data_IF_282940066453
#
_entry.id   IF_282940066453
#
_cell.length_a   1.000
_cell.length_b   1.000
_cell.length_c   1.000
_cell.angle_alpha   90.00
_cell.angle_beta   90.00
_cell.angle_gamma   90.00
#
_symmetry.space_group_name_H-M   'P 1'
#
loop_
_entity.id
_entity.type
_entity.pdbx_description
1 polymer ?
#
# COMPACT_ATOMS: atom_id res chain seq x y z
N UNK A 1 -30.12 -1.27 8.70
CA UNK A 1 -28.85 -1.96 8.89
C UNK A 1 -28.11 -2.21 7.52
N UNK A 2 -27.20 -1.82 7.07
CA UNK A 2 -26.36 -1.84 6.25
C UNK A 2 -25.31 -2.82 6.06
N UNK A 3 -25.27 -3.86 4.81
CA UNK A 3 -24.60 -4.84 4.97
C UNK A 3 -23.41 -4.57 4.41
N UNK A 4 -21.76 -4.32 4.92
CA UNK A 4 -20.76 -4.04 4.62
C UNK A 4 -20.36 -5.51 4.19
N UNK A 5 -19.36 -5.98 3.17
CA UNK A 5 -18.40 -7.07 2.75
C UNK A 5 -17.40 -6.80 3.48
N UNK A 6 -17.35 -7.67 4.62
CA UNK A 6 -15.13 -7.75 4.90
C UNK A 6 -14.77 -8.23 3.97
N UNK A 7 -13.46 -7.70 3.69
CA UNK A 7 -12.84 -8.83 2.52
C UNK A 7 -12.27 -9.54 4.02
N UNK A 8 -12.40 -11.12 4.08
CA UNK A 8 -11.75 -11.84 5.07
C UNK A 8 -10.84 -12.52 4.30
N UNK A 9 -9.58 -12.63 4.45
CA UNK A 9 -8.75 -13.58 4.70
C UNK A 9 -9.60 -14.76 5.59
N UNK A 10 -9.93 -15.90 5.45
CA UNK A 10 -10.64 -16.65 6.87
C UNK A 10 -9.48 -17.99 7.08
N UNK A 11 -9.16 -18.26 8.29
CA UNK A 11 -10.67 -19.63 8.70
C UNK A 11 -11.03 -19.30 9.84
N UNK A 12 -11.60 -19.88 10.37
CA UNK A 12 -12.36 -21.08 10.82
C UNK A 12 -11.64 -21.07 12.10
N UNK A 13 -12.62 -21.13 13.14
CA UNK A 13 -13.18 -21.38 15.03
C UNK A 13 -12.74 -23.03 14.91
N UNK A 14 -12.19 -23.24 16.44
CA UNK A 14 -12.10 -24.17 16.89
C UNK A 14 -11.26 -24.16 17.94
N UNK A 15 -11.99 -23.91 19.19
CA UNK A 15 -11.47 -23.91 20.70
C UNK A 15 -11.17 -25.28 21.31
N UNK A 16 -10.27 -25.15 22.28
CA UNK A 16 -9.74 -26.01 23.75
C UNK A 16 -8.70 -25.01 24.54
N UNK A 17 -9.40 -25.13 25.84
CA UNK A 17 -9.00 -24.41 27.29
C UNK A 17 -7.51 -24.91 27.49
N UNK A 18 -6.20 -23.95 27.94
CA UNK A 18 -5.75 -25.11 29.31
C UNK A 18 -5.06 -23.70 29.92
N UNK A 19 -5.25 -23.80 31.31
CA UNK A 19 -4.94 -23.18 32.38
C UNK A 19 -3.23 -23.15 32.50
N UNK A 20 -3.03 -22.16 33.93
CA UNK A 20 -1.74 -22.00 34.95
C UNK A 20 -0.68 -21.71 34.22
N UNK A 21 0.81 -21.23 34.90
CA UNK A 21 0.11 -20.74 36.53
C UNK A 21 1.44 -19.56 36.10
N UNK A 22 0.96 -18.77 37.39
CA UNK A 22 1.87 -17.73 37.50
C UNK A 22 3.19 -17.75 38.21
N UNK A 23 4.08 -17.07 37.87
CA UNK A 23 5.40 -16.95 39.51
C UNK A 23 5.72 -15.52 39.28
N UNK A 24 5.75 -14.57 40.58
CA UNK A 24 6.33 -13.40 41.07
C UNK A 24 7.41 -13.53 40.91
N UNK A 25 7.94 -12.67 40.77
CA UNK A 25 9.95 -11.95 41.72
C UNK A 25 9.70 -10.90 41.70
N UNK A 26 9.35 -10.48 42.68
CA UNK A 26 9.83 -9.15 43.06
C UNK A 26 11.58 -8.66 43.30
N UNK A 27 11.82 -7.53 42.68
CA UNK A 27 12.74 -7.01 42.80
C UNK A 27 12.31 -5.15 43.41
N UNK A 28 12.54 -4.98 44.64
CA UNK A 28 13.14 -3.26 44.70
C UNK A 28 14.11 -2.70 44.00
N UNK A 29 13.62 -1.09 43.39
CA UNK A 29 14.36 -0.30 43.04
C UNK A 29 13.66 0.74 43.54
N UNK A 30 14.42 2.08 43.85
CA UNK A 30 14.12 3.31 44.43
C UNK A 30 13.43 4.28 43.02
N UNK A 31 12.73 4.96 43.24
CA UNK A 31 12.25 5.92 42.15
C UNK A 31 12.76 7.45 42.21
N UNK A 32 13.67 7.29 40.77
CA UNK A 32 14.28 8.19 40.33
C UNK A 32 13.34 9.59 39.92
N UNK A 33 13.33 10.42 40.13
CA UNK A 33 12.20 11.63 39.84
C UNK A 33 12.25 11.71 38.99
N UNK A 34 11.55 11.90 37.47
CA UNK A 34 10.95 12.05 36.75
C UNK A 34 10.21 13.62 36.93
N UNK A 35 11.12 14.58 36.46
CA UNK A 35 10.43 15.77 35.78
C UNK A 35 9.51 15.42 34.98
N UNK A 36 8.34 15.89 34.95
CA UNK A 36 7.28 15.39 34.04
C UNK A 36 7.42 16.38 33.03
N UNK A 37 8.43 16.26 31.78
CA UNK A 37 8.30 16.73 30.73
C UNK A 37 7.02 17.14 30.17
N UNK A 38 6.07 18.11 30.31
CA UNK A 38 5.02 18.36 30.05
C UNK A 38 4.44 18.11 28.15
N UNK A 39 4.44 17.23 27.51
CA UNK A 39 4.16 17.15 26.61
C UNK A 39 3.28 17.87 26.15
N UNK A 40 2.83 19.08 25.19
CA UNK A 40 2.33 19.98 24.78
C UNK A 40 1.45 18.25 23.33
N UNK A 41 0.19 18.42 23.81
CA UNK A 41 -0.74 17.65 23.10
C UNK A 41 -0.06 17.62 21.55
N UNK A 42 0.51 16.53 20.98
CA UNK A 42 0.60 16.56 19.62
C UNK A 42 -0.37 16.43 18.59
N UNK A 43 0.14 17.56 17.61
CA UNK A 43 -1.18 17.94 16.78
C UNK A 43 -1.21 16.96 15.58
N UNK A 44 -1.49 16.19 15.56
CA UNK A 44 -2.03 14.95 14.64
C UNK A 44 -2.50 15.06 13.35
N UNK A 45 -2.87 16.02 13.13
CA UNK A 45 -3.47 16.93 11.81
C UNK A 45 -2.18 17.42 10.83
N UNK A 46 -1.40 17.02 11.55
CA UNK A 46 0.27 17.64 10.68
C UNK A 46 1.44 17.09 10.27
N UNK A 47 0.83 15.56 11.79
CA UNK A 47 2.00 14.59 11.37
C UNK A 47 1.99 13.65 10.74
N UNK A 48 3.08 13.28 9.38
CA UNK A 48 2.67 12.19 8.60
C UNK A 48 3.09 11.48 9.02
N UNK A 49 4.39 10.72 10.31
CA UNK A 49 4.90 9.66 10.90
C UNK A 49 4.41 9.96 11.97
N UNK A 50 3.37 9.40 13.00
CA UNK A 50 3.56 8.70 14.25
C UNK A 50 5.06 8.39 15.01
N UNK A 51 5.34 8.61 16.15
CA UNK A 51 6.23 8.01 17.01
C UNK A 51 6.18 6.56 16.62
N UNK A 52 6.95 5.62 16.37
CA UNK A 52 7.01 3.76 16.51
C UNK A 52 6.68 3.72 17.82
N UNK A 53 6.01 2.73 18.17
CA UNK A 53 5.72 2.50 19.85
C UNK A 53 6.93 2.60 20.58
N UNK A 54 8.06 1.67 20.54
CA UNK A 54 8.82 1.99 21.19
C UNK A 54 10.14 2.59 20.80
N UNK A 55 10.29 3.65 20.05
CA UNK A 55 11.12 4.68 19.65
C UNK A 55 12.25 4.08 18.68
N UNK A 56 12.00 3.30 17.71
CA UNK A 56 12.89 2.44 17.01
C UNK A 56 12.13 2.07 15.22
N UNK A 57 11.90 1.32 15.18
CA UNK A 57 11.64 0.74 14.26
C UNK A 57 10.18 -0.12 14.20
N UNK A 58 9.39 0.54 12.95
CA UNK A 58 7.95 -0.05 13.09
C UNK A 58 7.95 -1.83 12.47
N UNK A 59 7.95 -2.60 13.76
CA UNK A 59 8.29 -3.69 13.37
C UNK A 59 6.60 -4.45 13.02
N UNK A 60 6.32 -5.64 12.30
CA UNK A 60 4.85 -6.06 12.56
C UNK A 60 4.85 -7.34 11.95
N UNK A 61 4.08 -8.25 12.32
CA UNK A 61 3.76 -9.69 11.92
C UNK A 61 2.50 -9.65 11.01
N UNK A 62 2.03 -10.38 9.91
CA UNK A 62 1.00 -10.63 9.79
C UNK A 62 0.09 -11.70 10.16
N UNK A 63 -1.08 -11.50 10.96
CA UNK A 63 -1.68 -12.22 11.50
C UNK A 63 -2.46 -13.40 10.51
N UNK A 64 -1.42 -14.09 9.43
CA UNK A 64 -2.40 -15.25 8.76
C UNK A 64 -2.89 -16.24 9.71
N UNK A 65 -2.96 -16.43 10.76
CA UNK A 65 -3.27 -17.56 11.61
C UNK A 65 -3.45 -16.96 12.75
N UNK A 66 -4.47 -17.18 14.07
CA UNK A 66 -4.45 -16.36 14.72
C UNK A 66 -3.41 -16.82 15.81
N UNK A 67 -3.06 -15.82 16.99
CA UNK A 67 -1.83 -16.03 17.38
C UNK A 67 -0.30 -15.72 16.84
N UNK A 68 -0.49 -15.24 15.28
CA UNK A 68 1.01 -14.70 14.59
C UNK A 68 1.42 -14.11 15.63
N UNK A 69 0.48 -12.92 15.86
CA UNK A 69 1.51 -11.58 16.09
C UNK A 69 1.51 -12.26 17.87
N UNK A 70 0.64 -12.53 18.23
CA UNK A 70 1.26 -12.93 19.79
C UNK A 70 2.01 -13.53 20.23
N UNK A 71 2.70 -14.57 19.38
CA UNK A 71 3.47 -15.43 19.09
C UNK A 71 4.38 -14.83 19.02
N UNK A 72 4.72 -13.99 17.42
CA UNK A 72 5.44 -12.90 17.35
C UNK A 72 6.36 -11.80 18.68
N UNK A 73 5.06 -11.16 19.04
CA UNK A 73 5.61 -10.19 20.28
C UNK A 73 6.17 -10.84 21.57
N UNK A 74 5.78 -12.03 21.78
CA UNK A 74 6.39 -12.90 23.38
C UNK A 74 7.87 -13.12 22.83
N UNK A 75 8.24 -13.51 20.97
CA UNK A 75 9.49 -13.85 21.02
C UNK A 75 10.64 -12.55 20.53
N UNK A 76 10.11 -11.43 20.34
CA UNK A 76 10.65 -10.46 20.34
C UNK A 76 10.41 -9.40 21.54
N UNK A 77 10.15 -10.14 22.81
CA UNK A 77 9.40 -8.88 23.43
C UNK A 77 9.23 -7.43 23.78
N UNK A 78 8.83 -7.48 22.66
CA UNK A 78 8.23 -5.86 22.22
C UNK A 78 6.65 -6.37 20.89
N UNK A 79 5.70 -4.80 21.19
CA UNK A 79 4.66 -4.93 21.09
C UNK A 79 4.65 -4.42 18.99
N UNK A 80 4.39 -5.56 17.86
CA UNK A 80 4.14 -5.21 16.79
C UNK A 80 3.39 -3.70 16.52
N UNK A 81 4.37 -3.06 15.66
CA UNK A 81 3.35 -1.96 15.26
C UNK A 81 2.56 -1.79 14.15
N UNK A 82 3.11 -3.00 13.44
CA UNK A 82 2.45 -3.00 11.86
C UNK A 82 1.40 -4.37 11.89
N UNK A 83 0.44 -4.37 10.71
CA UNK A 83 -0.52 -4.96 10.55
C UNK A 83 -1.42 -5.54 12.12
N UNK A 84 -2.72 -5.28 11.76
CA UNK A 84 -3.93 -5.71 13.21
C UNK A 84 -4.69 -6.42 12.96
N UNK A 85 -5.14 -7.08 13.43
CA UNK A 85 -6.37 -8.67 13.29
C UNK A 85 -6.78 -8.26 12.23
N UNK A 86 -7.81 -6.78 12.36
CA UNK A 86 -8.71 -6.45 11.73
C UNK A 86 -8.16 -5.64 10.73
N UNK A 87 -8.75 -5.01 9.49
CA UNK A 87 -8.19 -4.05 8.55
C UNK A 87 -8.71 -2.83 8.44
N UNK A 88 -8.42 -1.61 8.69
CA UNK A 88 -9.43 -0.56 9.05
C UNK A 88 -10.13 -0.20 7.54
N UNK A 89 -9.52 -0.86 6.17
CA UNK A 89 -10.18 -0.59 4.67
C UNK A 89 -11.21 -1.92 4.06
N UNK A 90 -12.62 -1.55 3.58
CA UNK A 90 -13.24 -2.52 2.98
C UNK A 90 -13.88 -1.93 1.83
N UNK A 91 -14.88 -1.99 1.22
CA UNK A 91 -15.77 -1.93 -0.18
C UNK A 91 -17.26 -1.67 0.27
N UNK A 92 -17.62 -1.05 0.01
CA UNK A 92 -19.50 -1.00 0.38
C UNK A 92 -20.10 -1.99 -0.78
N UNK A 93 -21.49 -1.63 -0.93
CA UNK A 93 -22.36 -2.64 -2.14
C UNK A 93 -21.60 -2.51 -3.81
N UNK A 94 -21.54 -1.12 -3.98
CA UNK A 94 -21.44 -0.85 -5.11
C UNK A 94 -19.64 -0.46 -5.80
N UNK A 95 -18.96 -1.27 -4.78
CA UNK A 95 -17.32 -1.50 -4.35
C UNK A 95 -16.96 -0.35 -4.41
N UNK A 96 -16.84 0.62 -4.00
CA UNK A 96 -16.34 1.94 -3.44
C UNK A 96 -15.33 1.33 -1.87
N UNK A 97 -14.35 2.12 -1.80
CA UNK A 97 -13.38 1.94 -0.65
C UNK A 97 -13.93 2.87 0.03
N UNK A 98 -13.92 2.34 1.19
CA UNK A 98 -14.70 2.85 2.72
C UNK A 98 -13.70 2.38 3.39
N UNK A 99 -13.42 3.48 4.63
CA UNK A 99 -12.58 3.40 6.19
C UNK A 99 -13.80 3.09 7.19
N UNK A 100 -13.35 2.24 8.10
CA UNK A 100 -14.16 1.22 9.01
C UNK A 100 -13.25 2.03 10.50
N UNK A 101 -14.00 3.44 10.28
CA UNK A 101 -13.83 4.41 11.73
C UNK A 101 -13.38 3.40 13.30
N UNK A 102 -13.97 2.82 13.41
CA UNK A 102 -14.09 1.94 14.81
C UNK A 102 -13.00 1.19 14.95
N UNK A 103 -12.58 0.53 13.53
CA UNK A 103 -11.91 -0.56 13.63
C UNK A 103 -10.13 0.33 13.26
N UNK A 104 -10.03 1.51 12.74
CA UNK A 104 -9.22 2.19 12.69
C UNK A 104 -8.65 2.84 13.85
N UNK A 105 -9.55 3.57 15.16
CA UNK A 105 -9.78 3.92 16.22
C UNK A 105 -9.17 2.45 17.58
N UNK A 106 -9.98 1.81 17.08
CA UNK A 106 -9.20 0.44 18.10
C UNK A 106 -7.75 0.30 17.59
N UNK A 107 -7.14 -0.22 16.42
CA UNK A 107 -5.90 -0.71 15.92
C UNK A 107 -5.00 0.66 16.84
N UNK A 108 -5.17 1.92 16.39
CA UNK A 108 -4.30 3.02 17.12
C UNK A 108 -4.80 3.03 18.58
N UNK A 109 -5.69 2.73 19.22
CA UNK A 109 -5.20 2.66 20.16
C UNK A 109 -4.62 1.82 21.51
N UNK A 110 -4.33 0.34 19.97
CA UNK A 110 -3.21 -0.68 20.48
C UNK A 110 -2.28 -0.23 20.14
N UNK A 111 -2.08 0.53 19.71
CA UNK A 111 -0.34 1.12 19.28
C UNK A 111 -0.27 1.00 17.62
N UNK A 112 -1.03 0.60 16.81
CA UNK A 112 -0.79 0.17 15.40
C UNK A 112 -0.74 1.20 14.79
N UNK A 113 0.39 0.87 13.61
CA UNK A 113 0.13 1.79 12.44
C UNK A 113 -1.44 1.88 11.34
N UNK A 114 -2.11 2.77 11.22
CA UNK A 114 -2.99 2.30 10.67
C UNK A 114 -2.74 2.47 9.06
N UNK A 115 -3.21 1.12 8.09
CA UNK A 115 -2.91 1.30 6.67
C UNK A 115 -3.87 1.93 6.12
N UNK A 116 -3.77 2.30 5.14
CA UNK A 116 -5.27 3.02 4.11
C UNK A 116 -4.89 2.90 2.57
N UNK A 117 -5.56 2.55 1.91
CA UNK A 117 -5.73 2.94 0.30
C UNK A 117 -7.06 2.96 -0.22
N UNK A 118 -7.19 3.89 -1.49
CA UNK A 118 -8.02 4.19 -2.00
C UNK A 118 -8.18 2.62 -3.52
N UNK A 119 -8.87 3.13 -4.29
CA UNK A 119 -9.07 2.33 -5.62
C UNK A 119 -7.78 1.85 -6.12
N UNK A 120 -7.37 0.55 -5.79
CA UNK A 120 -5.94 0.15 -6.05
C UNK A 120 -5.74 0.27 -7.55
N UNK A 121 -4.49 1.19 -8.29
CA UNK A 121 -4.37 1.69 -9.44
C UNK A 121 -4.24 0.13 -9.97
N UNK A 122 -4.75 -0.33 -10.58
CA UNK A 122 -4.76 -1.54 -11.13
C UNK A 122 -6.37 -1.96 -12.08
N UNK A 123 -6.39 -2.38 -13.48
CA UNK A 123 -7.59 -2.68 -13.98
C UNK A 123 -7.65 -4.37 -13.78
N UNK A 124 -7.27 -5.15 -13.10
CA UNK A 124 -7.11 -6.18 -12.89
C UNK A 124 -8.40 -6.52 -12.34
N UNK A 125 -9.43 -7.24 -12.79
CA UNK A 125 -10.80 -7.64 -12.32
C UNK A 125 -10.62 -8.65 -11.24
N UNK A 126 -10.82 -8.15 -10.32
CA UNK A 126 -11.06 -9.32 -8.64
C UNK A 126 -11.95 -8.37 -8.04
N UNK A 127 -12.89 -9.73 -7.48
CA UNK A 127 -14.41 -9.60 -6.78
C UNK A 127 -14.21 -8.46 -6.06
N UNK A 128 -13.79 -8.00 -5.04
CA UNK A 128 -12.95 -6.97 -4.14
C UNK A 128 -12.59 -5.80 -4.84
N UNK A 129 -12.55 -5.22 -6.26
CA UNK A 129 -12.37 -4.08 -6.80
C UNK A 129 -13.58 -3.30 -7.93
N UNK A 130 -13.24 -2.06 -7.95
CA UNK A 130 -14.40 -1.45 -8.41
C UNK A 130 -14.54 -2.58 -10.02
N UNK A 131 -15.49 -2.46 -10.28
CA UNK A 131 -15.58 -3.45 -12.12
C UNK A 131 -15.65 -2.16 -13.05
N UNK A 132 -14.67 -2.30 -14.07
CA UNK A 132 -14.01 -1.53 -14.85
C UNK A 132 -13.19 -0.32 -14.34
N UNK A 133 -12.78 -0.81 -13.26
CA UNK A 133 -11.40 0.67 -12.98
C UNK A 133 -10.19 0.43 -14.15
N UNK A 134 -10.17 1.92 -14.42
CA UNK A 134 -8.81 2.51 -14.98
C UNK A 134 -8.09 3.31 -14.53
N UNK A 135 -7.11 3.61 -14.74
CA UNK A 135 -6.16 4.84 -14.19
C UNK A 135 -6.72 6.08 -14.78
N UNK A 136 -6.91 5.88 -16.29
CA UNK A 136 -7.80 6.56 -17.28
C UNK A 136 -8.31 7.18 -17.08
N UNK A 137 -9.82 6.34 -16.34
CA UNK A 137 -10.82 6.73 -15.29
C UNK A 137 -11.07 7.40 -14.59
N UNK A 138 -9.69 7.24 -13.51
CA UNK A 138 -9.61 8.02 -12.49
C UNK A 138 -9.11 9.01 -12.38
N UNK A 139 -7.80 9.55 -13.56
CA UNK A 139 -7.63 10.84 -14.09
C UNK A 139 -8.48 11.71 -14.73
N UNK A 140 -9.32 11.12 -15.31
CA UNK A 140 -11.04 11.97 -15.36
C UNK A 140 -12.03 12.18 -14.11
N UNK A 141 -11.40 12.02 -13.04
CA UNK A 141 -12.18 12.28 -11.95
C UNK A 141 -13.28 11.36 -12.02
N UNK A 142 -14.16 10.57 -12.57
CA UNK A 142 -15.08 9.22 -12.37
C UNK A 142 -15.46 8.74 -11.00
N UNK A 143 -14.06 8.71 -10.30
CA UNK A 143 -14.15 7.96 -9.06
C UNK A 143 -14.20 9.16 -8.07
N UNK A 144 -14.45 10.33 -8.38
CA UNK A 144 -14.00 12.05 -7.02
C UNK A 144 -15.14 11.50 -5.84
N UNK A 145 -16.45 11.29 -6.59
CA UNK A 145 -17.67 11.47 -5.70
C UNK A 145 -17.36 10.04 -4.00
N UNK A 146 -16.58 8.88 -4.50
CA UNK A 146 -16.06 8.10 -3.72
C UNK A 146 -15.16 7.94 -3.19
N UNK A 147 -14.04 9.33 -3.94
CA UNK A 147 -12.54 9.71 -3.03
C UNK A 147 -13.08 10.56 -1.93
N UNK A 148 -14.47 11.26 -2.10
CA UNK A 148 -14.67 12.55 -1.21
C UNK A 148 -15.15 11.91 -0.25
N UNK A 149 -16.13 10.65 -0.07
CA UNK A 149 -16.24 9.95 0.97
C UNK A 149 -15.71 9.50 1.68
N UNK A 150 -14.68 9.13 1.00
CA UNK A 150 -13.63 8.50 2.03
C UNK A 150 -12.18 9.18 2.73
N UNK A 151 -11.93 9.97 2.12
CA UNK A 151 -11.47 11.51 2.66
C UNK A 151 -12.25 12.31 3.67
N UNK A 152 -13.74 12.25 3.61
CA UNK A 152 -14.56 12.18 4.65
C UNK A 152 -14.16 11.38 6.09
N UNK A 153 -13.91 10.28 6.02
CA UNK A 153 -13.86 9.11 6.72
C UNK A 153 -12.46 9.69 7.57
N UNK A 154 -11.11 9.58 6.46
CA UNK A 154 -9.92 9.78 6.86
C UNK A 154 -9.88 10.99 7.73
N UNK A 155 -10.71 12.14 7.51
CA UNK A 155 -11.08 13.17 8.40
C UNK A 155 -11.69 13.12 9.68
N UNK A 156 -12.45 12.44 9.72
CA UNK A 156 -13.07 12.36 11.22
C UNK A 156 -11.74 11.08 11.84
N UNK A 157 -11.20 10.89 11.31
CA UNK A 157 -10.28 9.93 12.17
C UNK A 157 -8.98 10.35 12.58
N UNK A 158 -8.92 11.80 11.42
CA UNK A 158 -7.79 12.68 11.90
C UNK A 158 -6.32 12.39 12.52
N UNK A 159 -5.62 11.32 12.07
CA UNK A 159 -5.02 10.99 12.66
C UNK A 159 -3.62 10.28 11.56
N UNK A 160 -2.50 9.81 12.10
CA UNK A 160 -1.46 9.91 11.01
C UNK A 160 -1.83 8.20 10.21
N UNK A 161 -1.85 8.30 9.07
CA UNK A 161 -2.18 7.13 8.23
C UNK A 161 -1.17 6.70 7.12
N UNK A 162 -0.87 5.38 7.39
CA UNK A 162 -0.07 5.11 5.88
C UNK A 162 -0.47 4.49 4.65
N UNK A 163 -1.09 5.35 3.42
CA UNK A 163 -1.38 5.50 2.44
C UNK A 163 -0.44 4.83 0.90
N UNK A 164 -0.67 3.60 0.15
CA UNK A 164 -0.62 3.26 -0.76
C UNK A 164 -1.47 2.81 -1.60
N UNK A 165 -1.04 3.30 -2.72
CA UNK A 165 -1.55 3.49 -4.01
C UNK A 165 -2.09 2.35 -4.83
N UNK A 166 -1.43 1.21 -4.75
CA UNK A 166 -1.46 -0.12 -5.16
C UNK A 166 -0.12 -0.71 -4.51
N UNK A 167 -0.33 -2.69 -4.35
CA UNK A 167 1.05 -3.27 -3.48
C UNK A 167 1.74 -3.96 -4.79
N UNK A 168 2.71 -3.70 -4.77
CA UNK A 168 3.74 -4.79 -5.49
C UNK A 168 3.06 -4.70 -7.03
N UNK A 169 3.27 -3.81 -7.66
CA UNK A 169 2.85 -3.08 -8.97
C UNK A 169 3.65 -4.32 -10.27
N UNK A 170 4.85 -4.73 -9.68
CA UNK A 170 5.60 -5.21 -10.23
C UNK A 170 6.06 -6.66 -9.66
N UNK A 171 5.52 -7.52 -8.79
CA UNK A 171 4.76 -8.80 -8.10
C UNK A 171 3.90 -8.75 -8.31
N UNK A 172 2.65 -9.09 -7.09
CA UNK A 172 1.14 -9.58 -7.49
C UNK A 172 0.37 -8.90 -7.75
N UNK A 173 1.53 -8.00 -9.19
CA UNK A 173 0.15 -7.01 -9.73
C UNK A 173 0.72 -6.93 -11.50
N UNK A 174 2.10 -7.63 -11.42
CA UNK A 174 2.87 -7.55 -12.34
C UNK A 174 1.81 -7.55 -13.89
N UNK A 175 0.92 -8.31 -13.79
CA UNK A 175 -0.18 -9.03 -15.24
C UNK A 175 -0.19 -7.74 -15.49
N UNK A 176 -0.76 -6.63 -15.07
CA UNK A 176 -1.76 -5.77 -15.03
C UNK A 176 -0.99 -4.25 -14.93
N UNK A 177 -0.19 -3.98 -13.69
CA UNK A 177 0.71 -2.83 -13.38
C UNK A 177 -0.76 -2.05 -13.60
N UNK A 178 -0.79 -0.62 -13.80
CA UNK A 178 -2.30 0.50 -14.03
C UNK A 178 -2.46 0.29 -15.24
N UNK A 179 -2.34 -0.69 -16.22
CA UNK A 179 -3.16 -0.82 -17.33
C UNK A 179 -2.36 -0.74 -18.48
N UNK A 180 -2.62 -1.53 -19.66
CA UNK A 180 -2.00 -1.32 -20.89
C UNK A 180 -3.25 -0.71 -22.10
N UNK A 181 -2.98 -0.49 -23.06
CA UNK A 181 -3.49 -0.23 -23.97
C UNK A 181 -4.45 1.61 -24.13
N UNK A 182 -5.57 1.88 -25.26
CA UNK A 182 -5.77 3.40 -25.43
C UNK A 182 -7.12 3.37 -23.94
N UNK A 183 -7.27 2.16 -23.65
CA UNK A 183 -8.29 2.96 -22.25
C UNK A 183 -7.42 2.20 -21.45
N UNK A 184 -6.39 1.96 -20.92
CA UNK A 184 -5.89 1.40 -19.85
C UNK A 184 -6.54 -0.01 -19.00
N UNK A 185 -6.98 -0.51 -19.94
CA UNK A 185 -8.11 -1.49 -19.26
C UNK A 185 -6.92 -3.09 -19.50
N UNK A 186 -6.46 -3.11 -20.61
CA UNK A 186 -5.22 -4.61 -20.88
C UNK A 186 -4.47 -4.60 -20.18
N UNK A 187 -3.82 -6.21 -19.72
CA UNK A 187 -3.09 -6.92 -19.16
C UNK A 187 -2.15 -7.21 -19.95
N UNK A 188 -0.60 -7.47 -19.92
CA UNK A 188 0.55 -7.05 -20.28
C UNK A 188 0.61 -8.56 -21.20
N UNK A 189 0.09 -9.12 -21.37
CA UNK A 189 -0.02 -10.28 -22.23
C UNK A 189 -0.80 -9.84 -23.74
N UNK A 190 -1.97 -8.65 -24.19
CA UNK A 190 -2.17 -8.24 -24.56
C UNK A 190 -1.37 -7.33 -24.99
N UNK A 191 -0.65 -6.01 -24.15
CA UNK A 191 0.33 -5.52 -24.95
C UNK A 191 1.35 -5.78 -25.94
N UNK A 192 1.86 -7.22 -25.49
CA UNK A 192 2.66 -8.15 -25.95
C UNK A 192 2.04 -8.73 -27.13
N UNK A 193 0.93 -9.30 -27.02
CA UNK A 193 0.37 -9.76 -28.83
C UNK A 193 0.35 -8.68 -29.47
N UNK A 194 -0.29 -7.51 -29.13
CA UNK A 194 -0.36 -6.18 -30.49
C UNK A 194 1.17 -5.74 -30.46
N UNK A 195 2.36 -5.67 -29.90
CA UNK A 195 2.86 -4.98 -29.84
C UNK A 195 2.76 -3.10 -29.52
N UNK A 196 1.76 -3.38 -27.78
CA UNK A 196 1.59 -1.70 -27.57
C UNK A 196 2.14 -1.95 -26.23
N UNK A 197 1.66 -1.23 -25.61
CA UNK A 197 1.88 -0.97 -23.81
C UNK A 197 3.03 0.44 -23.84
N UNK A 198 3.55 1.24 -24.49
CA UNK A 198 4.29 1.87 -25.00
C UNK A 198 4.41 3.61 -25.11
N UNK A 199 2.67 3.35 -26.05
CA UNK A 199 3.04 5.19 -26.64
C UNK A 199 0.97 5.64 -26.36
N UNK A 200 0.67 4.36 -25.92
CA UNK A 200 -1.14 4.80 -26.11
C UNK A 200 -1.57 5.70 -24.06
N UNK A 201 -0.86 5.88 -23.49
CA UNK A 201 -1.12 6.49 -22.37
C UNK A 201 -0.44 8.48 -23.23
N UNK A 202 -1.69 9.27 -23.20
CA UNK A 202 -1.37 10.59 -22.84
C UNK A 202 -2.07 11.46 -21.96
N UNK A 203 -1.26 11.32 -20.99
CA UNK A 203 -1.94 12.47 -19.68
C UNK A 203 -2.39 14.01 -19.97
N UNK A 204 -2.03 14.33 -21.11
CA UNK A 204 -1.99 15.78 -21.67
C UNK A 204 -3.58 16.31 -21.88
N UNK A 205 -4.18 15.22 -21.52
CA UNK A 205 -6.15 15.60 -22.21
C UNK A 205 -6.91 15.39 -20.90
N UNK A 206 -6.00 15.11 -19.31
CA UNK A 206 -6.79 15.18 -18.45
C UNK A 206 -7.32 16.57 -17.71
N UNK A 207 -7.90 16.80 -16.78
CA UNK A 207 -8.35 17.89 -16.09
C UNK A 207 -7.14 18.36 -15.16
N UNK A 208 -6.30 17.52 -14.98
CA UNK A 208 -4.69 18.17 -13.94
C UNK A 208 -3.49 17.96 -14.58
N UNK A 209 -3.90 17.95 -16.45
CA UNK A 209 -2.51 17.45 -17.23
C UNK A 209 -1.26 17.91 -16.79
N UNK A 210 -1.24 19.28 -16.28
CA UNK A 210 0.06 19.48 -15.21
C UNK A 210 1.11 18.80 -14.58
N UNK A 211 0.05 17.87 -13.70
CA UNK A 211 0.64 17.00 -12.93
C UNK A 211 0.92 16.21 -13.20
N UNK A 212 0.96 15.88 -14.66
CA UNK A 212 1.57 14.67 -15.42
C UNK A 212 2.71 15.22 -16.48
N UNK A 213 3.11 16.22 -16.71
CA UNK A 213 3.76 17.10 -17.68
C UNK A 213 5.14 16.77 -18.56
N UNK A 214 5.64 15.63 -17.55
CA UNK A 214 6.18 14.66 -17.54
C UNK A 214 6.52 13.40 -18.28
N UNK A 215 5.16 13.02 -18.28
CA UNK A 215 4.37 11.27 -18.26
C UNK A 215 3.89 11.80 -19.93
N UNK A 216 4.43 10.25 -20.58
CA UNK A 216 3.46 10.26 -21.83
C UNK A 216 4.81 9.85 -22.88
N UNK A 217 5.96 9.38 -22.10
CA UNK A 217 7.05 9.08 -23.12
C UNK A 217 6.63 8.08 -23.82
N UNK A 218 6.84 7.96 -25.60
CA UNK A 218 6.55 6.89 -26.60
C UNK A 218 7.56 5.71 -26.25
N UNK A 219 8.49 6.29 -25.36
CA UNK A 219 9.73 4.88 -25.11
C UNK A 219 9.40 4.66 -23.61
N UNK A 220 8.79 5.22 -22.50
CA UNK A 220 8.16 4.14 -21.46
C UNK A 220 7.28 3.35 -21.35
N UNK A 221 6.93 2.29 -20.78
CA UNK A 221 5.33 1.38 -20.57
C UNK A 221 4.36 2.58 -19.98
N UNK A 222 3.30 2.28 -20.66
CA UNK A 222 2.32 3.40 -20.63
C UNK A 222 1.93 2.53 -18.95
N UNK A 223 1.72 1.33 -18.64
CA UNK A 223 1.55 0.63 -17.41
C UNK A 223 1.84 1.57 -16.35
N UNK A 224 3.42 1.86 -16.38
CA UNK A 224 3.88 1.97 -15.06
C UNK A 224 3.65 3.93 -14.81
N UNK A 225 3.61 4.80 -16.62
CA UNK A 225 3.64 5.84 -16.20
C UNK A 225 2.26 5.82 -15.81
N UNK A 226 1.03 5.14 -15.80
CA UNK A 226 -0.44 4.95 -15.13
C UNK A 226 -0.27 5.05 -13.57
N UNK A 227 0.91 4.22 -13.11
CA UNK A 227 0.98 4.06 -11.81
C UNK A 227 1.63 5.48 -11.16
N UNK A 228 2.66 5.78 -12.00
CA UNK A 228 3.20 7.33 -11.85
C UNK A 228 1.58 8.46 -11.57
N UNK A 229 0.93 8.70 -12.38
CA UNK A 229 0.00 9.17 -12.39
C UNK A 229 -1.39 9.12 -11.43
N UNK A 230 -1.42 7.70 -11.10
CA UNK A 230 -2.52 7.61 -10.44
C UNK A 230 -1.90 7.81 -8.81
N UNK A 231 -0.68 7.19 -8.61
CA UNK A 231 0.04 7.77 -7.19
C UNK A 231 -0.10 9.40 -6.99
N UNK A 232 0.34 10.88 -7.91
CA UNK A 232 0.22 11.76 -8.28
C UNK A 232 -1.20 12.83 -8.04
N UNK A 233 -1.89 11.70 -8.74
CA UNK A 233 -3.51 12.24 -8.55
C UNK A 233 -4.08 12.09 -7.21
N UNK A 234 -3.85 10.82 -6.34
CA UNK A 234 -3.91 10.72 -4.82
C UNK A 234 -3.43 11.51 -4.05
N UNK A 235 -2.17 11.35 -4.38
CA UNK A 235 -1.07 12.94 -3.53
C UNK A 235 -2.35 14.45 -3.23
N UNK A 236 -2.45 14.65 -4.79
CA UNK A 236 -3.03 15.64 -5.25
C UNK A 236 -4.57 16.01 -4.51
N UNK A 237 -5.28 15.07 -4.82
CA UNK A 237 -6.65 14.82 -4.47
C UNK A 237 -6.93 15.09 -2.75
N UNK A 238 -6.13 13.83 -2.26
CA UNK A 238 -6.24 13.63 -0.45
C UNK A 238 -5.22 14.87 0.41
N UNK A 239 -4.04 15.65 -0.19
CA UNK A 239 -3.23 16.02 0.54
C UNK A 239 -3.57 17.80 -0.44
N UNK A 240 -3.79 17.75 -1.28
CA UNK A 240 -4.12 19.19 -1.67
C UNK A 240 -5.33 19.89 -1.60
N UNK A 241 -6.19 19.46 -2.12
CA UNK A 241 -7.26 19.61 -2.37
C UNK A 241 -8.24 19.21 -1.27
N UNK A 242 -8.27 18.01 -0.46
CA UNK A 242 -9.09 17.83 0.82
C UNK A 242 -8.62 18.14 1.85
N UNK A 243 -7.12 18.67 1.97
CA UNK A 243 -6.36 19.01 3.04
C UNK A 243 -5.78 17.82 3.85
N UNK A 244 -5.87 16.93 3.71
CA UNK A 244 -5.31 15.41 4.43
C UNK A 244 -3.65 15.35 4.94
N UNK A 245 -3.07 16.03 5.53
CA UNK A 245 -1.34 16.34 5.45
C UNK A 245 -1.10 15.50 6.59
N UNK A 246 -2.19 14.41 7.02
CA UNK A 246 -1.47 13.58 8.01
C UNK A 246 -1.64 12.15 7.23
N UNK A 247 -1.25 12.19 5.46
CA UNK A 247 -1.09 10.63 5.20
C UNK A 247 0.40 10.86 4.76
N UNK A 248 0.64 9.24 5.20
CA UNK A 248 2.12 9.26 4.86
C UNK A 248 1.88 8.12 3.25
N UNK A 249 2.32 8.32 2.11
CA UNK A 249 2.45 8.19 0.74
C UNK A 249 3.77 7.05 0.84
N UNK A 250 3.98 5.81 0.45
CA UNK A 250 4.90 5.03 0.47
C UNK A 250 4.93 5.25 -1.70
N UNK A 251 6.23 4.44 -1.41
CA UNK A 251 6.56 4.41 -3.03
C UNK A 251 5.90 2.73 -3.69
N UNK A 252 4.45 2.70 -3.30
CA UNK A 252 3.91 1.38 -4.02
C UNK A 252 4.43 -0.75 -3.61
N UNK A 253 5.47 -0.28 -2.65
CA UNK A 253 6.39 -1.93 -2.27
C UNK A 253 6.83 -2.53 -3.59
N UNK A 254 7.53 -1.71 -4.28
CA UNK A 254 8.36 -2.83 -5.19
C UNK A 254 8.94 -3.89 -4.74
N UNK A 255 8.43 -4.91 -5.72
CA UNK A 255 8.98 -6.05 -5.18
C UNK A 255 10.65 -6.07 -5.61
N UNK A 256 11.27 -6.09 -5.16
CA UNK A 256 12.78 -6.88 -5.18
C UNK A 256 13.06 -8.04 -6.34
N UNK A 257 12.69 -7.85 -7.77
CA UNK A 257 12.80 -8.96 -8.80
C UNK A 257 13.41 -7.93 -9.55
N UNK A 258 14.96 -8.33 -10.03
CA UNK A 258 15.39 -8.11 -11.39
C UNK A 258 14.55 -8.10 -12.24
N UNK A 259 14.27 -6.83 -13.06
CA UNK A 259 13.77 -7.10 -14.17
C UNK A 259 13.86 -7.59 -15.42
N UNK A 260 15.73 -8.15 -15.03
CA UNK A 260 16.30 -9.68 -16.12
C UNK A 260 15.04 -11.04 -15.96
N UNK A 261 14.86 -11.41 -14.51
CA UNK A 261 13.92 -12.07 -14.55
C UNK A 261 12.80 -12.32 -15.22
N UNK A 262 12.37 -10.82 -15.48
CA UNK A 262 10.95 -11.38 -16.23
C UNK A 262 11.46 -11.10 -17.58
N UNK A 263 12.43 -10.39 -18.13
CA UNK A 263 12.76 -10.94 -19.54
C UNK A 263 12.96 -12.15 -20.11
N UNK A 264 13.53 -12.84 -18.96
CA UNK A 264 13.49 -14.34 -19.07
C UNK A 264 12.01 -15.41 -19.06
N UNK A 265 11.24 -14.75 -18.14
CA UNK A 265 9.59 -15.13 -17.95
C UNK A 265 8.91 -15.23 -18.96
N UNK A 266 9.35 -14.37 -19.69
CA UNK A 266 8.31 -13.70 -21.03
C UNK A 266 8.86 -14.19 -22.27
N UNK A 267 9.98 -14.79 -22.08
CA UNK A 267 10.78 -15.28 -23.70
C UNK A 267 11.47 -13.88 -24.48
N UNK A 268 11.88 -12.63 -23.62
CA UNK A 268 12.12 -11.77 -24.44
C UNK A 268 13.37 -11.10 -24.44
N UNK A 269 13.95 -10.75 -25.15
CA UNK A 269 15.09 -10.82 -26.07
C UNK A 269 15.71 -9.17 -26.25
N UNK A 270 17.09 -8.59 -26.25
CA UNK A 270 17.31 -7.68 -26.53
C UNK A 270 16.93 -7.99 -28.34
N UNK A 271 16.45 -7.06 -28.70
CA UNK A 271 16.18 -6.67 -30.29
C UNK A 271 14.71 -7.22 -30.42
N UNK A 272 13.87 -7.67 -30.00
CA UNK A 272 12.57 -8.05 -29.91
C UNK A 272 11.69 -6.65 -29.66
N UNK A 273 10.28 -6.64 -30.08
CA UNK A 273 9.43 -5.77 -30.10
C UNK A 273 8.88 -4.92 -28.91
N UNK A 274 9.15 -6.41 -27.92
CA UNK A 274 8.53 -6.10 -26.76
C UNK A 274 9.93 -5.62 -25.82
N UNK A 275 10.73 -6.04 -25.86
CA UNK A 275 11.84 -6.01 -24.92
C UNK A 275 11.95 -4.53 -24.10
N UNK A 276 11.45 -3.72 -24.94
CA UNK A 276 11.13 -2.33 -24.25
C UNK A 276 10.28 -1.97 -22.89
N UNK A 277 9.27 -2.72 -23.71
CA UNK A 277 7.81 -3.04 -22.82
C UNK A 277 8.09 -3.57 -21.26
N UNK A 278 8.97 -4.86 -21.33
CA UNK A 278 9.50 -5.55 -20.01
C UNK A 278 10.21 -4.78 -19.66
N UNK A 279 11.49 -4.05 -20.06
CA UNK A 279 12.29 -3.07 -19.22
C UNK A 279 11.71 -2.46 -18.65
N UNK A 280 10.95 -1.45 -19.59
CA UNK A 280 10.69 0.06 -18.63
C UNK A 280 9.48 -0.26 -17.58
N UNK A 281 8.21 -1.89 -17.84
CA UNK A 281 7.08 -1.65 -16.82
C UNK A 281 7.86 -2.78 -15.58
N UNK A 282 9.52 -3.23 -15.86
CA UNK A 282 9.73 -3.69 -14.05
C UNK A 282 11.50 -3.19 -13.75
N UNK A 283 11.51 -2.10 -14.15
CA UNK A 283 12.42 -1.41 -14.27
C UNK A 283 12.43 -0.74 -12.77
N UNK A 284 12.71 -0.39 -11.37
CA UNK A 284 12.16 0.55 -10.34
C UNK A 284 12.99 1.94 -10.75
N UNK A 285 13.69 1.76 -11.58
CA UNK A 285 14.37 3.43 -11.56
C UNK A 285 12.79 4.08 -13.10
N UNK A 286 12.08 3.53 -13.22
CA UNK A 286 10.87 3.76 -13.97
C UNK A 286 9.74 4.19 -13.26
N UNK A 287 9.65 3.48 -11.99
CA UNK A 287 8.29 3.46 -11.12
C UNK A 287 8.13 4.88 -10.36
N UNK A 288 9.59 5.22 -10.38
CA UNK A 288 9.08 6.43 -9.03
C UNK A 288 8.23 7.65 -9.11
N UNK A 289 7.74 7.80 -8.41
CA UNK A 289 6.83 8.79 -9.18
C UNK A 289 7.04 10.49 -8.82
N UNK A 290 8.15 10.55 -7.64
CA UNK A 290 8.58 11.79 -7.87
C UNK A 290 8.83 12.32 -6.31
N UNK A 291 9.91 12.67 -5.76
CA UNK A 291 9.73 13.38 -4.09
C UNK A 291 8.83 14.24 -3.99
N UNK A 292 8.24 14.62 -4.09
CA UNK A 292 6.54 15.63 -4.13
C UNK A 292 5.47 14.75 -3.44
N UNK A 293 5.93 13.54 -3.99
CA UNK A 293 4.50 12.50 -4.32
C UNK A 293 4.68 11.21 -3.00
N UNK A 294 5.76 11.21 -2.91
CA UNK A 294 6.28 10.02 -2.01
C UNK A 294 6.99 10.80 -0.37
N UNK A 295 6.72 9.99 0.69
CA UNK A 295 7.18 10.33 1.57
C UNK A 295 8.31 8.91 2.06
N UNK A 296 8.03 7.72 2.00
CA UNK A 296 8.42 6.17 1.88
C UNK A 296 9.08 5.66 1.08
N UNK A 297 10.16 5.41 0.43
CA UNK A 297 10.18 4.42 -0.66
C UNK A 297 10.16 3.22 0.02
N UNK A 298 9.29 2.32 -0.61
CA UNK A 298 8.77 0.75 -0.67
C UNK A 298 9.39 -0.34 -0.99
N UNK A 299 9.85 -1.17 -0.54
CA UNK A 299 10.00 -2.81 -1.10
C UNK A 299 9.37 -3.45 -0.65
N UNK A 300 8.86 -4.98 -1.46
CA UNK A 300 8.89 -6.11 -0.68
C UNK A 300 10.10 -7.13 -1.42
N UNK A 301 10.50 -7.75 -0.47
CA UNK A 301 11.46 -8.88 -0.76
C UNK A 301 10.93 -10.45 0.32
N UNK A 302 10.65 -11.13 -0.45
CA UNK A 302 10.66 -12.36 0.14
C UNK A 302 12.27 -13.14 -0.27
N UNK A 303 12.64 -14.15 0.79
CA UNK A 303 14.14 -14.25 0.69
C UNK A 303 13.37 -16.49 1.50
N UNK A 304 13.85 -17.27 0.23
CA UNK A 304 13.57 -18.58 1.01
C UNK A 304 15.41 -19.22 1.18
N UNK A 305 15.34 -19.29 2.75
CA UNK A 305 16.38 -20.05 2.56
C UNK A 305 16.37 -21.39 2.42
N UNK A 306 17.88 -22.15 2.53
CA UNK A 306 18.67 -23.14 2.07
C UNK A 306 17.69 -24.49 2.76
N UNK A 307 16.77 -24.17 3.82
CA UNK A 307 16.03 -25.80 4.03
C UNK A 307 14.86 -25.99 3.41
N UNK A 308 14.49 -24.44 2.53
CA UNK A 308 12.91 -24.48 2.25
C UNK A 308 11.62 -23.97 2.94
N UNK A 309 12.22 -23.05 4.26
CA UNK A 309 10.99 -22.56 4.56
C UNK A 309 10.92 -21.15 3.92
N UNK A 310 9.81 -20.94 3.33
CA UNK A 310 9.61 -19.22 3.09
C UNK A 310 9.17 -18.31 4.15
N UNK A 311 10.62 -17.62 4.20
CA UNK A 311 10.34 -16.61 5.60
C UNK A 311 10.61 -15.12 5.04
N UNK A 312 8.73 -14.59 4.77
CA UNK A 312 8.68 -13.35 4.04
C UNK A 312 8.99 -12.69 4.87
N UNK A 313 9.54 -11.60 4.92
CA UNK A 313 10.15 -10.12 5.20
C UNK A 313 9.60 -8.83 4.69
N UNK A 314 8.39 -8.78 4.93
CA UNK A 314 7.50 -7.67 4.14
C UNK A 314 8.39 -6.00 4.74
N UNK A 315 9.68 -5.85 4.85
CA UNK A 315 10.03 -4.89 4.99
C UNK A 315 10.24 -3.62 4.41
N UNK A 316 9.13 -2.79 4.75
CA UNK A 316 9.37 -1.30 4.27
C UNK A 316 11.06 -0.85 4.79
N UNK A 317 11.99 -1.06 4.09
CA UNK A 317 12.88 -0.85 4.04
C UNK A 317 13.42 0.39 4.13
N UNK A 318 13.24 1.52 4.78
CA UNK A 318 13.70 2.85 5.32
C UNK A 318 15.08 2.76 4.84
N UNK A 319 15.59 3.35 3.94
CA UNK A 319 17.03 4.09 3.38
C UNK A 319 17.04 5.56 4.28
N UNK A 320 17.78 6.14 4.94
CA UNK A 320 17.93 7.76 5.22
C UNK A 320 19.36 7.85 4.85
#
# INVERSE_FOLDING_TARGET
MRNYRLAMFAPLVFGVLLAGCAASSSGNEQPVSSTAVSLAPIDYTSLRIAPPPDGGMYIGQYGWNPGDVDTFEAAIGRRAALFSSEYPMAVDEDLDPVFLLDVAEQAWDEGKAVIVHAYGASPMPIPIRKPGFTVDKLLQGEYDGGLRQLAGQFREFGKPMFFFSTREPNGIGEEWLGGFGPGGDQDIWWAMENEQGVAEFDPSGYPNASLYADLGDPTVSDGVERLIAAQRYYYDFFVRQEGLAFLTFDSMGWAAIPWQDFTEEFEVRPGDANYRLIRTSFGFDYAYPGDEYVDWVSVTWYMMDRGGVRTSITDQLVAF
#
